data_IF_717127380281
#
_entry.id   IF_717127380281
#
_cell.length_a   1.000
_cell.length_b   1.000
_cell.length_c   1.000
_cell.angle_alpha   90.00
_cell.angle_beta   90.00
_cell.angle_gamma   90.00
#
_symmetry.space_group_name_H-M   'P 1'
#
loop_
_entity.id
_entity.type
_entity.pdbx_description
1 polymer ?
#
# COMPACT_ATOMS: atom_id res chain seq x y z
N UNK A 1 -30.33 6.36 7.21
CA UNK A 1 -28.79 5.11 7.30
C UNK A 1 -27.61 5.33 6.83
N UNK A 2 -26.84 5.20 7.61
CA UNK A 2 -25.40 5.10 7.66
C UNK A 2 -25.28 4.67 6.10
N UNK A 3 -24.11 5.72 5.50
CA UNK A 3 -23.48 5.17 4.73
C UNK A 3 -22.39 4.00 4.44
N UNK A 4 -22.15 3.39 4.22
CA UNK A 4 -21.84 1.59 4.05
C UNK A 4 -20.52 2.19 3.25
N UNK A 5 -19.19 2.68 3.85
CA UNK A 5 -18.25 2.66 3.36
C UNK A 5 -18.03 1.74 2.22
N UNK A 6 -17.25 1.84 1.39
CA UNK A 6 -16.81 0.95 0.17
C UNK A 6 -16.03 -0.35 0.64
N UNK A 7 -16.89 -1.66 -0.10
CA UNK A 7 -16.42 -3.16 0.46
C UNK A 7 -14.92 -2.86 0.47
N UNK A 8 -14.26 -3.37 1.68
CA UNK A 8 -12.79 -3.39 1.59
C UNK A 8 -11.81 -4.31 0.43
N UNK A 9 -12.76 -5.74 -0.23
CA UNK A 9 -12.76 -6.91 -0.65
C UNK A 9 -12.77 -6.58 -1.90
N UNK A 10 -13.72 -5.52 -2.17
CA UNK A 10 -13.53 -5.15 -3.48
C UNK A 10 -12.64 -3.70 -4.26
N UNK A 11 -12.11 -3.07 -2.99
CA UNK A 11 -10.94 -2.43 -3.16
C UNK A 11 -10.09 -2.96 -3.30
N UNK A 12 -9.54 -3.86 -2.79
CA UNK A 12 -8.29 -4.43 -2.33
C UNK A 12 -8.04 -5.34 -3.87
N UNK A 13 -9.40 -6.26 -4.39
CA UNK A 13 -9.03 -6.61 -6.18
C UNK A 13 -8.92 -5.37 -6.71
N UNK A 14 -9.64 -4.22 -6.93
CA UNK A 14 -9.28 -3.19 -7.76
C UNK A 14 -7.89 -2.82 -7.90
N UNK A 15 -7.37 -2.94 -6.19
CA UNK A 15 -6.01 -2.32 -6.54
C UNK A 15 -4.75 -3.40 -6.52
N UNK A 16 -5.15 -4.38 -6.47
CA UNK A 16 -4.55 -5.23 -7.10
C UNK A 16 -4.07 -5.70 -8.59
N UNK A 17 -4.99 -5.69 -8.88
CA UNK A 17 -5.69 -5.76 -10.23
C UNK A 17 -4.67 -4.54 -11.23
N UNK A 18 -4.56 -3.37 -10.20
CA UNK A 18 -3.66 -1.86 -10.86
C UNK A 18 -2.78 -2.01 -11.07
N UNK A 19 -1.85 -2.75 -9.51
CA UNK A 19 -0.65 -2.72 -9.12
C UNK A 19 0.20 -4.00 -10.19
N UNK A 20 -0.37 -5.02 -10.45
CA UNK A 20 0.07 -6.16 -10.83
C UNK A 20 0.85 -6.18 -11.78
N UNK A 21 0.47 -5.60 -13.09
CA UNK A 21 0.73 -4.67 -14.44
C UNK A 21 2.14 -4.82 -14.29
N UNK A 22 2.07 -3.29 -13.15
CA UNK A 22 3.74 -2.69 -12.74
C UNK A 22 4.36 -3.72 -12.53
N UNK A 23 3.90 -4.60 -10.92
CA UNK A 23 4.78 -5.83 -10.92
C UNK A 23 5.84 -6.80 -12.18
N UNK A 24 4.74 -7.10 -12.83
CA UNK A 24 4.97 -7.68 -14.13
C UNK A 24 5.89 -7.19 -14.91
N UNK A 25 6.03 -5.77 -14.75
CA UNK A 25 6.81 -4.71 -15.88
C UNK A 25 8.13 -4.72 -15.48
N UNK A 26 8.55 -5.22 -14.34
CA UNK A 26 9.51 -4.46 -13.53
C UNK A 26 10.89 -5.72 -14.00
N UNK A 27 11.33 -5.12 -15.06
CA UNK A 27 13.10 -5.89 -14.89
C UNK A 27 14.47 -6.30 -13.94
N UNK A 28 14.81 -7.01 -14.28
CA UNK A 28 16.12 -7.49 -13.01
C UNK A 28 17.13 -6.07 -13.42
N UNK A 29 17.46 -5.50 -14.53
CA UNK A 29 18.21 -3.93 -14.44
C UNK A 29 17.85 -2.92 -14.12
N UNK A 30 16.27 -3.28 -13.34
CA UNK A 30 15.64 -1.83 -13.25
C UNK A 30 15.49 -1.75 -11.15
N UNK A 31 16.25 -3.33 -10.91
CA UNK A 31 16.37 -3.58 -9.55
C UNK A 31 16.75 -2.66 -8.23
N UNK A 32 18.05 -1.88 -8.51
CA UNK A 32 18.52 -1.02 -8.00
C UNK A 32 18.44 0.35 -8.35
N UNK A 33 17.72 0.79 -9.13
CA UNK A 33 17.43 1.87 -9.87
C UNK A 33 16.56 2.67 -8.32
N UNK A 34 16.53 3.76 -7.83
CA UNK A 34 15.87 4.68 -7.10
C UNK A 34 14.80 4.84 -7.06
N UNK A 35 13.65 4.80 -6.00
CA UNK A 35 12.55 5.65 -6.25
C UNK A 35 12.39 6.63 -6.03
N UNK A 36 10.74 7.08 -6.02
CA UNK A 36 10.38 8.22 -4.91
C UNK A 36 10.53 7.80 -3.52
N UNK A 37 10.64 6.80 -2.81
CA UNK A 37 11.15 6.38 -1.40
C UNK A 37 12.34 6.49 -1.92
N UNK A 38 12.99 7.92 -1.22
CA UNK A 38 15.18 8.31 -1.25
C UNK A 38 15.72 7.31 -0.37
N UNK A 39 14.91 6.32 1.02
CA UNK A 39 16.28 5.31 0.95
C UNK A 39 15.80 3.69 0.40
N UNK A 40 14.81 3.74 -1.01
CA UNK A 40 14.21 2.47 -1.00
C UNK A 40 14.93 2.31 -2.62
N UNK A 41 15.70 1.36 -2.93
CA UNK A 41 15.16 0.47 -4.23
C UNK A 41 14.18 0.27 -4.25
N UNK A 42 14.11 -0.24 -6.39
CA UNK A 42 12.94 -0.75 -6.69
C UNK A 42 12.56 -2.28 -6.21
N UNK A 43 13.61 -2.75 -5.72
CA UNK A 43 13.88 -4.08 -4.87
C UNK A 43 13.76 -3.56 -4.22
N UNK A 44 13.77 -2.57 -2.88
CA UNK A 44 13.39 -2.44 -1.14
C UNK A 44 11.88 -1.88 -1.61
N UNK A 45 11.27 -1.58 -2.64
CA UNK A 45 10.34 -1.05 -2.59
C UNK A 45 9.00 -2.13 -3.21
N UNK A 46 9.18 -3.18 -3.44
CA UNK A 46 8.90 -4.75 -3.57
C UNK A 46 8.60 -5.28 -2.53
N UNK A 47 9.70 -5.55 -1.68
CA UNK A 47 10.08 -5.99 -0.63
C UNK A 47 8.85 -5.46 0.28
N UNK A 48 9.22 -4.42 0.47
CA UNK A 48 7.74 -4.12 1.31
C UNK A 48 6.75 -4.14 0.78
N UNK A 49 6.14 -3.61 -0.15
CA UNK A 49 4.96 -3.97 -0.59
C UNK A 49 4.48 -5.81 -0.07
N UNK A 50 5.29 -6.18 -0.74
CA UNK A 50 5.24 -8.09 0.04
C UNK A 50 4.63 -8.17 1.20
N UNK A 51 5.80 -7.72 2.29
CA UNK A 51 5.85 -7.75 3.65
C UNK A 51 4.39 -6.59 4.06
N UNK A 52 4.22 -5.57 4.03
CA UNK A 52 2.87 -4.96 4.17
C UNK A 52 1.75 -6.03 3.83
N UNK A 53 1.63 -6.76 2.89
CA UNK A 53 0.39 -7.96 2.98
C UNK A 53 0.50 -8.78 3.80
N UNK A 54 1.78 -9.22 4.28
CA UNK A 54 1.68 -10.45 4.93
C UNK A 54 1.63 -9.94 6.44
N UNK A 55 1.72 -8.41 6.77
CA UNK A 55 1.29 -7.92 8.04
C UNK A 55 -0.19 -7.80 8.01
N UNK A 56 -0.60 -7.21 6.77
CA UNK A 56 -2.78 -7.44 6.44
C UNK A 56 -2.90 -8.85 6.86
N UNK A 57 -2.52 -9.84 6.68
CA UNK A 57 -2.76 -11.09 6.52
C UNK A 57 -2.55 -11.66 8.41
N UNK A 58 -1.64 -11.36 8.91
CA UNK A 58 -1.26 -11.84 9.89
C UNK A 58 -2.43 -11.02 10.91
N UNK A 59 -2.64 -9.60 10.88
CA UNK A 59 -3.52 -9.07 11.93
C UNK A 59 -4.84 -9.78 11.91
N UNK A 60 -5.34 -9.93 10.34
CA UNK A 60 -6.75 -10.57 10.19
C UNK A 60 -6.71 -12.09 10.85
N UNK A 61 -5.63 -12.87 10.98
CA UNK A 61 -5.97 -14.31 10.98
C UNK A 61 -5.61 -13.94 12.59
N UNK A 62 -5.68 -12.97 13.36
CA UNK A 62 -5.05 -13.16 14.72
C UNK A 62 -3.80 -13.61 15.23
N UNK A 63 -2.52 -13.98 14.23
CA UNK A 63 -1.25 -14.33 14.32
C UNK A 63 -0.42 -12.73 14.98
N UNK A 64 0.26 -13.09 15.17
CA UNK A 64 1.42 -12.04 15.62
C UNK A 64 2.23 -11.54 14.88
N UNK A 65 1.82 -10.49 14.20
CA UNK A 65 2.48 -9.42 13.06
C UNK A 65 3.71 -9.38 13.28
N UNK A 66 4.59 -9.49 12.48
CA UNK A 66 6.42 -9.14 12.98
C UNK A 66 6.55 -7.84 12.09
N UNK A 67 6.29 -6.77 12.55
CA UNK A 67 6.12 -5.38 12.23
C UNK A 67 7.60 -4.70 11.55
N UNK A 68 9.01 -5.52 12.40
CA UNK A 68 10.27 -5.54 11.98
C UNK A 68 10.56 -6.12 10.57
N UNK A 69 9.63 -6.44 10.25
CA UNK A 69 9.85 -7.86 8.53
C UNK A 69 9.40 -6.49 7.65
N UNK A 70 8.38 -5.34 7.77
CA UNK A 70 8.41 -4.49 7.30
C UNK A 70 9.03 -3.67 7.11
N UNK A 71 10.06 -3.49 7.80
CA UNK A 71 11.06 -2.08 7.37
C UNK A 71 12.20 -3.15 6.90
N UNK A 72 12.36 -4.32 7.27
CA UNK A 72 13.74 -5.15 6.68
C UNK A 72 13.46 -5.59 5.38
N UNK A 73 13.63 -4.58 4.27
CA UNK A 73 13.25 -4.25 2.94
C UNK A 73 14.76 -4.64 1.97
N UNK A 74 15.67 -4.69 2.50
CA UNK A 74 17.02 -4.83 2.16
C UNK A 74 17.50 -6.38 1.79
N UNK A 75 16.91 -7.11 1.21
CA UNK A 75 17.68 -8.38 0.85
C UNK A 75 17.02 -8.92 -0.51
N UNK A 76 17.44 -9.72 -1.25
CA UNK A 76 17.02 -10.54 -2.62
C UNK A 76 15.60 -11.31 -2.87
N UNK A 77 15.12 -10.37 -4.03
CA UNK A 77 13.67 -10.86 -4.33
C UNK A 77 13.34 -12.05 -4.07
N UNK A 78 12.09 -12.88 -3.61
CA UNK A 78 12.08 -13.90 -4.05
C UNK A 78 12.11 -15.08 -5.34
N UNK A 79 12.80 -16.04 -5.72
CA UNK A 79 13.40 -16.41 -6.95
C UNK A 79 12.64 -16.61 -7.67
N UNK A 80 11.18 -16.92 -7.89
CA UNK A 80 9.79 -16.80 -8.49
C UNK A 80 9.71 -15.46 -9.05
N UNK A 81 10.33 -14.18 -8.72
CA UNK A 81 10.21 -13.01 -9.81
C UNK A 81 9.33 -11.92 -8.44
N UNK A 82 8.87 -10.79 -8.66
CA UNK A 82 8.60 -9.38 -8.82
C UNK A 82 7.14 -10.16 -8.36
N UNK A 83 6.64 -10.58 -10.05
CA UNK A 83 5.28 -10.78 -10.25
C UNK A 83 4.40 -12.21 -9.30
N UNK A 84 5.43 -13.02 -9.68
CA UNK A 84 4.78 -14.28 -8.91
C UNK A 84 4.84 -14.60 -7.57
N UNK A 85 5.51 -13.50 -6.88
CA UNK A 85 5.34 -13.69 -5.29
C UNK A 85 4.34 -12.44 -5.05
N UNK A 86 4.43 -11.56 -5.85
CA UNK A 86 2.89 -10.53 -5.52
C UNK A 86 1.79 -11.45 -5.71
N UNK A 87 1.46 -11.70 -6.77
CA UNK A 87 0.47 -12.80 -7.28
C UNK A 87 0.00 -13.46 -5.47
N UNK A 88 1.18 -14.62 -5.18
CA UNK A 88 1.10 -15.39 -4.35
C UNK A 88 0.50 -15.13 -3.30
N UNK A 89 1.19 -13.55 -2.84
CA UNK A 89 0.58 -13.12 -1.39
C UNK A 89 -0.59 -12.25 -1.55
N UNK A 90 -0.87 -11.78 -2.45
CA UNK A 90 -2.62 -11.21 -2.78
C UNK A 90 -3.63 -12.15 -2.86
N UNK A 91 -3.34 -13.26 -3.56
CA UNK A 91 -4.65 -14.21 -3.32
C UNK A 91 -4.10 -14.97 -1.99
N UNK A 92 -3.54 -15.09 -1.04
CA UNK A 92 -3.46 -15.58 0.45
C UNK A 92 -4.29 -14.09 1.06
N UNK A 93 -4.11 -13.17 0.66
CA UNK A 93 -4.29 -12.10 1.69
C UNK A 93 -5.96 -12.08 1.18
N UNK A 94 -6.58 -12.27 0.20
CA UNK A 94 -8.13 -11.84 -0.72
C UNK A 94 -8.37 -13.43 0.01
N UNK A 95 -7.98 -14.57 -0.03
CA UNK A 95 -8.59 -15.41 0.66
C UNK A 95 -9.15 -15.24 2.36
N UNK A 96 -7.87 -14.46 3.30
CA UNK A 96 -7.90 -14.10 4.60
C UNK A 96 -9.16 -13.09 4.57
N UNK A 97 -9.31 -12.02 3.86
CA UNK A 97 -10.31 -11.23 3.55
C UNK A 97 -11.91 -11.62 3.45
N UNK A 98 -11.71 -12.44 2.05
CA UNK A 98 -12.84 -13.46 2.35
C UNK A 98 -14.10 -14.03 3.20
N UNK A 99 -12.51 -14.66 4.16
CA UNK A 99 -12.95 -15.58 5.80
C UNK A 99 -12.91 -14.45 6.75
N UNK A 100 -12.65 -13.69 6.72
CA UNK A 100 -12.50 -12.71 8.48
C UNK A 100 -13.97 -12.54 8.20
N UNK A 101 -14.26 -11.93 9.67
CA UNK A 101 -14.92 -11.14 10.26
C UNK A 101 -14.46 -9.69 10.21
N UNK A 102 -14.72 -8.95 9.22
CA UNK A 102 -14.03 -7.71 9.62
C UNK A 102 -15.10 -6.49 10.55
N UNK A 103 -16.10 -6.90 10.52
CA UNK A 103 -16.77 -6.62 11.77
C UNK A 103 -15.80 -6.59 12.98
N UNK A 104 -15.22 -7.31 13.24
CA UNK A 104 -14.21 -7.79 14.71
C UNK A 104 -13.10 -7.06 14.59
N UNK A 105 -13.08 -6.13 15.79
CA UNK A 105 -11.96 -4.73 16.48
C UNK A 105 -10.49 -6.08 16.09
N UNK A 106 -9.63 -5.39 15.55
CA UNK A 106 -8.05 -6.27 15.67
C UNK A 106 -7.22 -4.94 16.31
N UNK A 107 -5.90 -5.31 17.09
CA UNK A 107 -5.04 -4.80 17.87
C UNK A 107 -4.34 -4.44 17.06
N UNK A 108 -4.21 -3.46 16.71
CA UNK A 108 -2.48 -3.30 15.97
C UNK A 108 -1.74 -1.65 16.59
N UNK A 109 -0.55 -2.13 16.28
CA UNK A 109 0.73 -0.28 16.01
C UNK A 109 -0.20 1.10 16.08
N UNK A 110 -1.65 1.01 14.86
CA UNK A 110 -2.24 2.02 14.73
C UNK A 110 -3.59 2.22 15.61
N UNK A 111 -3.44 1.28 17.01
CA UNK A 111 -4.80 1.51 17.59
C UNK A 111 -5.89 0.27 17.30
N UNK A 112 -7.03 0.16 17.68
CA UNK A 112 -8.02 -0.80 18.01
C UNK A 112 -9.29 -0.10 16.61
N UNK A 113 -9.19 -1.09 15.96
CA UNK A 113 -10.36 -0.32 15.12
C UNK A 113 -10.67 -1.94 14.40
N UNK A 114 -12.61 -2.11 13.72
CA UNK A 114 -12.70 -2.86 13.17
C UNK A 114 -11.83 -3.58 11.71
N UNK A 115 -12.05 -4.62 11.45
CA UNK A 115 -10.95 -5.23 10.41
C UNK A 115 -10.91 -4.73 9.09
N UNK A 116 -11.83 -4.45 8.90
CA UNK A 116 -12.20 -3.63 7.40
C UNK A 116 -12.07 -2.11 7.69
N UNK A 117 -11.80 -1.56 8.43
CA UNK A 117 -11.14 -0.12 8.29
C UNK A 117 -9.66 -0.49 8.55
N UNK A 118 -9.12 -1.36 9.02
CA UNK A 118 -7.35 -2.02 9.36
C UNK A 118 -6.58 -1.95 8.06
N UNK A 119 -7.54 -3.19 7.44
CA UNK A 119 -6.94 -3.47 5.80
C UNK A 119 -7.31 -2.22 5.24
N UNK A 120 -7.87 -1.03 5.14
CA UNK A 120 -7.67 0.11 4.30
C UNK A 120 -6.33 0.65 4.60
N UNK A 121 -5.50 0.66 5.67
CA UNK A 121 -4.19 1.13 5.54
C UNK A 121 -3.46 0.38 4.90
N UNK A 122 -3.12 -0.90 4.88
CA UNK A 122 -2.29 -1.70 3.88
C UNK A 122 -2.83 -1.60 2.55
N UNK A 123 -4.18 -1.71 2.13
CA UNK A 123 -4.69 -0.92 0.69
C UNK A 123 -4.17 0.44 0.22
N UNK A 124 -4.67 1.17 1.02
CA UNK A 124 -3.65 2.62 1.12
C UNK A 124 -2.36 3.10 0.59
N UNK A 125 -1.82 1.95 1.10
CA UNK A 125 -0.12 1.80 1.21
C UNK A 125 0.00 1.22 -0.48
N UNK A 126 -0.70 0.39 -0.65
CA UNK A 126 -0.68 -0.47 -2.11
C UNK A 126 -1.10 0.85 -3.63
N UNK A 127 -1.92 1.39 -3.11
CA UNK A 127 -2.10 2.74 -4.27
C UNK A 127 -0.71 3.56 -4.27
N UNK A 128 -0.05 4.02 -3.22
CA UNK A 128 0.81 5.15 -3.03
C UNK A 128 1.73 4.51 -3.80
N UNK A 129 2.62 3.49 -3.65
CA UNK A 129 3.42 2.41 -3.66
C UNK A 129 3.55 2.09 -4.98
N UNK A 130 2.52 1.88 -5.77
CA UNK A 130 1.68 1.61 -7.52
C UNK A 130 2.28 2.96 -7.89
N UNK A 131 2.15 3.64 -7.51
CA UNK A 131 2.86 5.11 -8.11
C UNK A 131 4.23 5.41 -8.03
N UNK A 132 4.96 4.99 -7.10
CA UNK A 132 5.96 4.93 -6.84
C UNK A 132 7.26 4.02 -7.93
N UNK A 133 6.56 2.97 -7.43
CA UNK A 133 7.16 1.79 -8.66
C UNK A 133 7.29 2.33 -10.02
N UNK A 134 5.89 2.56 -10.51
CA UNK A 134 5.60 2.80 -12.06
C UNK A 134 6.28 3.94 -12.59
N UNK A 135 6.81 4.90 -11.39
CA UNK A 135 7.80 6.33 -11.63
C UNK A 135 9.00 5.39 -11.72
N UNK A 136 9.49 4.67 -10.76
CA UNK A 136 10.84 4.42 -10.93
C UNK A 136 11.06 3.08 -11.79
N UNK A 137 10.12 2.91 -12.40
CA UNK A 137 10.60 1.88 -13.46
C UNK A 137 9.82 2.21 -15.02
N UNK A 138 10.10 3.25 -14.84
CA UNK A 138 9.00 3.78 -16.33
C UNK A 138 7.96 3.96 -17.03
N UNK A 139 6.69 3.23 -16.11
CA UNK A 139 5.77 2.59 -16.58
C UNK A 139 4.41 3.33 -16.01
N UNK A 140 3.19 3.71 -16.60
CA UNK A 140 2.31 4.57 -16.44
C UNK A 140 1.84 4.47 -14.82
N UNK A 141 2.47 5.68 -14.22
CA UNK A 141 2.18 6.20 -12.88
C UNK A 141 0.36 6.76 -12.23
N UNK A 142 -0.13 6.72 -13.61
CA UNK A 142 -2.13 6.74 -13.44
C UNK A 142 -2.42 6.24 -11.99
N UNK A 143 -2.94 6.85 -11.32
CA UNK A 143 -4.15 5.95 -10.10
C UNK A 143 -5.17 6.75 -10.64
N UNK A 144 -6.06 6.02 -10.49
CA UNK A 144 -7.82 6.09 -10.64
C UNK A 144 -8.37 6.92 -9.71
N UNK A 145 -9.16 7.29 -9.99
CA UNK A 145 -9.72 9.11 -9.44
C UNK A 145 -10.29 8.22 -8.02
N UNK A 146 -11.26 7.44 -7.73
CA UNK A 146 -11.32 6.81 -6.65
C UNK A 146 -10.66 6.53 -5.87
N UNK A 147 -9.64 5.49 -6.31
CA UNK A 147 -8.57 5.05 -5.28
C UNK A 147 -7.63 6.06 -5.04
N UNK A 148 -7.43 7.47 -5.96
CA UNK A 148 -6.96 8.50 -5.15
C UNK A 148 -7.54 9.02 -4.23
N UNK A 149 -8.97 8.99 -4.49
CA UNK A 149 -10.07 10.15 -3.33
C UNK A 149 -10.00 9.12 -1.99
N UNK A 150 -10.72 7.56 -2.05
CA UNK A 150 -10.32 6.78 -1.34
C UNK A 150 -8.85 6.92 -0.01
N UNK A 151 -8.02 6.76 -1.45
CA UNK A 151 -6.42 7.08 -0.17
C UNK A 151 -6.41 8.09 0.30
N UNK A 152 -6.87 9.40 0.05
CA UNK A 152 -6.92 10.43 0.62
C UNK A 152 -7.93 10.83 2.07
N UNK A 153 -9.03 9.82 1.78
CA UNK A 153 -10.19 10.02 2.76
C UNK A 153 -8.97 8.53 4.09
N UNK A 154 -8.68 7.49 3.58
CA UNK A 154 -7.83 6.77 4.56
C UNK A 154 -7.05 7.56 5.27
N UNK A 155 -6.22 8.25 4.71
CA UNK A 155 -5.09 8.67 4.68
C UNK A 155 -4.96 9.90 5.66
N UNK A 156 -5.72 11.21 5.76
CA UNK A 156 -5.83 12.32 6.31
C UNK A 156 -5.79 12.10 7.56
N UNK A 157 -6.83 11.29 8.67
CA UNK A 157 -7.13 11.07 10.22
C UNK A 157 -5.63 10.62 10.70
N UNK A 158 -4.93 9.77 9.95
CA UNK A 158 -3.41 9.05 9.91
C UNK A 158 -2.42 9.51 9.72
N UNK A 159 -2.39 10.37 8.62
CA UNK A 159 -1.39 11.15 8.37
C UNK A 159 -0.09 12.00 9.17
N UNK A 160 -0.75 12.60 10.09
CA UNK A 160 -0.19 13.51 11.09
C UNK A 160 0.91 12.53 12.17
N UNK A 161 0.31 11.54 12.57
CA UNK A 161 0.82 10.54 13.45
C UNK A 161 1.84 9.69 12.70
N UNK A 162 0.87 9.29 11.33
CA UNK A 162 2.43 8.56 10.60
C UNK A 162 3.72 9.62 10.09
N UNK A 163 3.33 11.03 9.65
CA UNK A 163 4.89 11.81 9.84
C UNK A 163 5.89 11.69 11.33
N UNK A 164 4.94 11.56 12.10
CA UNK A 164 5.93 11.78 13.65
C UNK A 164 6.06 10.53 13.82
N UNK A 165 5.76 9.08 13.39
CA UNK A 165 6.10 7.95 13.30
C UNK A 165 7.23 7.58 12.05
N UNK A 166 7.91 8.50 11.18
CA UNK A 166 8.67 8.32 10.40
C UNK A 166 7.92 7.72 9.04
N UNK A 167 6.72 7.47 8.73
CA UNK A 167 6.44 6.76 7.85
C UNK A 167 6.07 7.43 6.56
N UNK A 168 5.83 8.62 6.41
CA UNK A 168 5.33 9.82 5.81
C UNK A 168 6.33 11.28 5.75
N UNK A 169 7.20 11.60 4.35
CA UNK A 169 7.95 13.02 4.64
C UNK A 169 6.94 14.17 4.80
N UNK A 170 7.66 15.40 5.07
CA UNK A 170 6.65 16.94 4.97
C UNK A 170 5.71 16.23 3.49
N UNK A 171 4.58 16.93 4.20
CA UNK A 171 3.23 16.87 2.67
C UNK A 171 4.25 18.21 2.05
N UNK A 172 3.60 17.44 0.72
CA UNK A 172 4.13 18.82 -0.48
C UNK A 172 2.73 19.27 -0.76
N UNK A 173 2.79 20.46 -0.44
CA UNK A 173 1.81 21.65 -0.64
C UNK A 173 1.18 21.56 -2.61
N UNK A 174 0.25 21.16 -2.82
CA UNK A 174 -0.28 21.30 -4.50
C UNK A 174 -1.64 22.40 -4.56
N UNK A 175 -1.59 22.51 -5.18
CA UNK A 175 -3.07 23.75 -5.58
C UNK A 175 -4.05 22.79 -5.51
N UNK A 176 -5.20 23.99 -4.86
CA UNK A 176 -6.95 23.20 -4.53
C UNK A 176 -7.44 22.89 -5.51
N UNK A 177 -6.66 22.66 -7.26
CA UNK A 177 -7.63 22.22 -8.44
C UNK A 177 -6.98 21.81 -8.33
N UNK A 178 -5.91 21.06 -7.81
CA UNK A 178 -5.18 19.94 -8.50
C UNK A 178 -5.88 17.78 -8.72
N UNK A 179 -5.24 17.91 -9.16
CA UNK A 179 -6.20 16.25 -9.32
C UNK A 179 -6.31 15.14 -7.87
N UNK A 180 -6.80 14.43 -7.83
CA UNK A 180 -7.20 13.28 -7.02
C UNK A 180 -5.63 13.08 -6.38
N UNK A 181 -5.11 12.35 -7.50
CA UNK A 181 -4.36 11.57 -7.68
C UNK A 181 -2.64 12.59 -7.39
N UNK A 182 -2.49 13.78 -7.61
CA UNK A 182 -1.80 14.85 -7.42
C UNK A 182 -2.19 15.23 -5.62
N UNK A 183 -3.12 15.21 -5.13
CA UNK A 183 -3.61 15.85 -3.43
C UNK A 183 -3.08 14.70 -2.97
N UNK A 184 -3.30 13.31 -3.17
CA UNK A 184 -2.85 12.16 -2.17
C UNK A 184 -1.38 12.05 -2.58
N UNK A 185 -0.48 12.32 -3.44
CA UNK A 185 0.92 12.13 -3.56
C UNK A 185 1.65 13.21 -2.39
N UNK A 186 0.82 14.53 -3.11
CA UNK A 186 1.39 15.91 -1.94
C UNK A 186 0.83 15.30 -0.46
N UNK A 187 0.15 14.75 0.13
CA UNK A 187 -0.57 14.59 1.29
C UNK A 187 0.34 13.21 1.98
N UNK A 188 0.43 12.68 1.40
CA UNK A 188 1.85 11.26 1.71
C UNK A 188 3.36 11.65 1.63
N UNK A 189 3.46 13.01 0.95
CA UNK A 189 4.70 13.70 1.14
C UNK A 189 5.68 13.54 -0.68
N UNK A 190 4.92 12.62 -1.33
CA UNK A 190 5.38 13.09 -2.62
C UNK A 190 5.15 14.23 -3.31
N UNK A 191 6.49 14.23 -4.39
CA UNK A 191 6.25 15.65 -5.31
C UNK A 191 5.51 14.47 -6.73
N UNK A 192 4.41 15.24 -7.00
CA UNK A 192 3.57 14.59 -8.18
C UNK A 192 4.37 14.96 -9.73
#
# INVERSE_FOLDING_TARGET
MAQQGPNPIEVYESVVKALMPVMAGVTAAQLNSTTPCTEWTVQSLINHALAVQVFGTSVLSKTSPDMASMGNVDHALPSEGAEAAFKSITDTTLATLKSANLEVTVKTSFGEMPGGNFIMIPITDMIIHKWDLAKATGQSATIDNALAELGIQVLTPAVAGGREGGFFGPEVIVPASASAQDRLLGLSGRTP
#
